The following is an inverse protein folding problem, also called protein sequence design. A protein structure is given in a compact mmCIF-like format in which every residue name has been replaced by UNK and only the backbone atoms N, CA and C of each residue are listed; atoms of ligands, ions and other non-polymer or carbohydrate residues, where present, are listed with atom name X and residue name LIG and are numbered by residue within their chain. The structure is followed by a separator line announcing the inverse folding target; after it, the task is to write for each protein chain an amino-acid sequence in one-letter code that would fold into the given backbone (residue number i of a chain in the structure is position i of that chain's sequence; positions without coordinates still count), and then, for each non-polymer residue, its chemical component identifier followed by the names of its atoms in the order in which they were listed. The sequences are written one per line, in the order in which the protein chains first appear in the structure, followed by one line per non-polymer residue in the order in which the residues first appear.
data_IF_763398396249
#
_entry.id   IF_763398396249
#
_cell.length_a   1.000
_cell.length_b   1.000
_cell.length_c   1.000
_cell.angle_alpha   90.00
_cell.angle_beta   90.00
_cell.angle_gamma   90.00
#
_symmetry.space_group_name_H-M   'P 1'
#
loop_
_entity.id
_entity.type
_entity.pdbx_description
1 polymer ?
#
# COMPACT_ATOMS: atom_id res chain seq x y z
N UNK A 1 -20.46 4.83 -5.75
CA UNK A 1 -19.68 5.02 -4.80
C UNK A 1 -18.73 3.97 -4.03
N UNK A 2 -19.55 2.58 -4.10
CA UNK A 2 -19.10 1.62 -3.75
C UNK A 2 -17.78 0.60 -5.24
N UNK A 3 -18.04 0.90 -5.90
CA UNK A 3 -17.31 0.56 -7.23
C UNK A 3 -16.22 0.97 -7.13
N UNK A 4 -15.35 1.71 -7.06
CA UNK A 4 -13.67 2.94 -6.79
C UNK A 4 -13.07 1.91 -5.58
N UNK A 5 -13.65 1.65 -4.17
CA UNK A 5 -12.98 0.88 -3.33
C UNK A 5 -12.78 -0.66 -3.86
N UNK A 6 -13.66 -1.23 -4.78
CA UNK A 6 -13.10 -2.60 -4.99
C UNK A 6 -12.08 -2.93 -6.07
N UNK A 7 -11.93 -1.83 -6.93
CA UNK A 7 -10.72 -1.92 -7.88
C UNK A 7 -9.67 -1.59 -7.21
N UNK A 8 -9.74 -0.45 -6.57
CA UNK A 8 -8.48 0.05 -5.68
C UNK A 8 -8.08 -1.18 -4.47
N UNK A 9 -8.98 -2.02 -3.97
CA UNK A 9 -8.42 -3.27 -3.29
C UNK A 9 -7.82 -4.43 -4.22
N UNK A 10 -8.53 -4.59 -5.04
CA UNK A 10 -7.86 -5.79 -6.02
C UNK A 10 -6.63 -4.86 -6.80
N UNK A 11 -6.27 -4.41 -6.94
CA UNK A 11 -4.90 -3.67 -7.46
C UNK A 11 -4.04 -3.65 -6.18
N UNK A 12 -4.49 -3.19 -5.29
CA UNK A 12 -3.64 -3.49 -4.71
C UNK A 12 -2.80 -4.77 -3.77
N UNK A 13 -4.36 -5.60 -3.61
CA UNK A 13 -4.11 -7.09 -3.48
C UNK A 13 -3.13 -7.50 -4.42
N UNK A 14 -3.34 -7.48 -5.56
CA UNK A 14 -2.04 -8.11 -7.05
C UNK A 14 -1.17 -7.96 -6.49
N UNK A 15 -0.78 -6.25 -6.03
CA UNK A 15 0.16 -5.98 -5.52
C UNK A 15 1.22 -6.25 -4.72
N UNK A 16 0.48 -6.58 -3.52
CA UNK A 16 0.81 -7.39 -2.28
C UNK A 16 1.35 -8.64 -2.36
N UNK A 17 0.26 -9.34 -2.89
CA UNK A 17 0.59 -10.48 -3.36
C UNK A 17 1.15 -11.11 -4.54
N UNK A 18 1.36 -10.26 -5.73
CA UNK A 18 1.93 -10.86 -7.05
C UNK A 18 0.54 -11.12 -7.95
N UNK A 19 1.00 -10.90 -9.27
CA UNK A 19 -0.16 -11.16 -10.13
C UNK A 19 -0.10 -12.56 -10.40
N UNK A 20 0.24 -12.95 -10.41
CA UNK A 20 0.77 -14.66 -10.70
C UNK A 20 0.08 -15.64 -9.23
N UNK A 21 0.45 -15.00 -8.14
CA UNK A 21 -0.09 -15.93 -7.48
C UNK A 21 -1.75 -15.68 -7.29
N UNK A 22 -2.36 -14.12 -7.64
CA UNK A 22 -3.56 -13.87 -7.62
C UNK A 22 -4.52 -14.80 -8.80
N UNK A 23 -3.96 -14.56 -9.60
CA UNK A 23 -4.37 -15.50 -10.86
C UNK A 23 -4.38 -16.48 -10.89
N UNK A 24 -3.59 -17.31 -9.91
CA UNK A 24 -4.06 -18.59 -10.13
C UNK A 24 -4.71 -19.33 -8.77
N UNK A 25 -5.03 -18.30 -7.92
CA UNK A 25 -5.86 -18.26 -6.80
C UNK A 25 -7.57 -18.34 -7.51
N UNK A 26 -7.94 -17.07 -8.44
CA UNK A 26 -8.39 -16.83 -9.12
C UNK A 26 -8.91 -17.92 -10.19
N UNK A 27 -8.43 -18.89 -11.16
CA UNK A 27 -8.32 -19.63 -11.75
C UNK A 27 -8.96 -21.01 -11.03
N UNK A 28 -8.31 -21.01 -9.96
CA UNK A 28 -8.42 -22.35 -8.68
C UNK A 28 -10.16 -22.50 -8.39
N UNK A 29 -10.71 -21.45 -8.28
CA UNK A 29 -11.54 -20.91 -7.60
C UNK A 29 -12.82 -20.89 -8.94
N UNK A 30 -12.48 -20.52 -10.28
CA UNK A 30 -12.84 -20.42 -11.24
C UNK A 30 -13.18 -22.15 -11.65
N UNK A 31 -12.13 -22.86 -11.52
CA UNK A 31 -12.29 -24.43 -12.20
C UNK A 31 -13.30 -24.89 -11.21
N UNK A 32 -13.32 -24.63 -9.41
CA UNK A 32 -14.51 -24.89 -8.67
C UNK A 32 -15.70 -24.94 -8.92
N UNK A 33 -15.32 -23.98 -8.87
CA UNK A 33 -17.35 -23.02 -9.23
C UNK A 33 -18.07 -22.55 -10.88
N UNK A 34 -17.26 -22.67 -11.36
CA UNK A 34 -17.45 -22.06 -12.76
C UNK A 34 -18.90 -23.29 -12.85
N UNK A 35 -19.92 -22.55 -13.75
CA UNK A 35 -21.43 -22.92 -13.98
C UNK A 35 -22.19 -24.02 -12.97
N UNK A 36 -21.72 -24.05 -11.52
CA UNK A 36 -22.50 -24.34 -10.76
C UNK A 36 -23.94 -24.27 -10.73
N UNK A 37 -24.47 -25.05 -10.64
CA UNK A 37 -26.00 -24.76 -10.04
C UNK A 37 -26.11 -24.96 -8.59
N UNK A 38 -27.46 -24.09 -8.64
CA UNK A 38 -27.57 -23.78 -7.09
C UNK A 38 -27.17 -25.27 -5.98
N UNK A 39 -27.12 -24.57 -4.40
CA UNK A 39 -26.69 -23.12 -4.39
C UNK A 39 -25.38 -22.59 -4.91
N UNK A 40 -25.81 -21.77 -4.95
CA UNK A 40 -24.17 -21.03 -5.90
C UNK A 40 -23.31 -20.54 -4.82
N UNK A 41 -22.17 -20.36 -5.49
CA UNK A 41 -21.08 -19.49 -4.55
C UNK A 41 -21.04 -18.16 -3.99
N UNK A 42 -20.65 -17.90 -3.16
CA UNK A 42 -20.30 -16.69 -2.28
C UNK A 42 -19.08 -16.35 -2.34
N UNK A 43 -19.09 -15.40 -1.43
CA UNK A 43 -18.01 -14.06 -1.06
C UNK A 43 -16.71 -14.45 -0.54
N UNK A 44 -17.67 -15.73 0.85
CA UNK A 44 -16.69 -16.23 1.99
C UNK A 44 -15.66 -17.36 1.03
N UNK A 45 -16.63 -18.25 0.65
CA UNK A 45 -16.02 -18.84 -0.15
C UNK A 45 -14.74 -18.27 -1.25
N UNK A 46 -15.23 -17.21 -2.17
CA UNK A 46 -14.05 -16.61 -2.81
C UNK A 46 -12.69 -16.22 -1.93
N UNK A 47 -12.96 -15.46 -1.16
CA UNK A 47 -12.09 -15.25 0.31
C UNK A 47 -10.89 -16.13 0.48
N UNK A 48 -11.40 -17.52 1.08
CA UNK A 48 -10.92 -18.34 1.06
C UNK A 48 -9.47 -18.76 0.03
N UNK A 49 -10.38 -18.73 -1.12
CA UNK A 49 -9.02 -18.85 -2.13
C UNK A 49 -7.96 -17.92 -2.37
N UNK A 50 -8.38 -16.49 -1.96
CA UNK A 50 -7.59 -15.81 -2.19
C UNK A 50 -6.64 -15.70 -0.94
N UNK A 51 -7.20 -16.44 0.10
CA UNK A 51 -6.16 -16.36 1.66
C UNK A 51 -5.05 -17.25 1.19
N UNK A 52 -5.66 -18.54 0.86
CA UNK A 52 -4.64 -19.20 0.47
C UNK A 52 -3.13 -19.61 -0.79
N UNK A 53 -3.52 -18.04 -1.59
CA UNK A 53 -2.32 -17.15 -2.15
C UNK A 53 -1.91 -16.24 -1.52
N UNK A 54 -2.07 -15.97 -0.51
CA UNK A 54 -1.49 -14.42 0.15
C UNK A 54 -0.68 -15.58 1.50
N UNK A 55 1.19 -14.75 1.36
CA UNK A 55 1.51 -15.72 2.33
C UNK A 55 1.55 -14.60 3.83
N UNK A 56 1.70 -15.85 4.61
CA UNK A 56 1.64 -15.39 6.02
C UNK A 56 1.37 -14.21 6.22
N UNK A 57 3.03 -13.63 5.91
CA UNK A 57 3.64 -12.58 6.53
C UNK A 57 2.48 -10.90 6.32
N UNK A 58 1.42 -11.50 4.81
CA UNK A 58 0.32 -10.63 4.46
C UNK A 58 -0.84 -11.03 4.62
N UNK A 59 -1.01 -11.81 5.53
CA UNK A 59 -2.36 -12.27 5.96
C UNK A 59 -3.16 -11.04 6.53
N UNK A 60 -2.73 -10.41 7.47
CA UNK A 60 -3.42 -8.84 7.79
C UNK A 60 -4.14 -8.11 6.60
N UNK A 61 -3.57 -8.05 5.28
CA UNK A 61 -4.11 -7.32 4.34
C UNK A 61 -5.46 -7.69 3.71
N UNK A 62 -5.67 -8.97 4.25
CA UNK A 62 -7.08 -9.85 3.22
C UNK A 62 -7.88 -9.29 4.60
N UNK A 63 -7.61 -9.12 5.90
CA UNK A 63 -8.83 -8.41 7.22
C UNK A 63 -8.73 -7.07 6.92
N UNK A 64 -7.92 -5.99 6.07
CA UNK A 64 -7.82 -4.81 6.21
C UNK A 64 -8.97 -4.40 5.67
N UNK A 65 -8.69 -4.74 3.91
CA UNK A 65 -8.94 -4.21 2.93
C UNK A 65 -10.66 -5.08 2.54
N UNK A 66 -10.86 -6.52 3.12
CA UNK A 66 -12.35 -7.01 2.72
C UNK A 66 -13.04 -6.98 4.23
N UNK A 67 -12.46 -7.22 5.50
CA UNK A 67 -13.26 -7.60 6.27
C UNK A 67 -13.47 -6.85 7.49
N UNK A 68 -12.90 -5.24 7.40
CA UNK A 68 -12.92 -4.08 8.30
C UNK A 68 -12.50 -2.88 7.47
N UNK A 69 -13.02 -1.85 8.10
CA UNK A 69 -13.17 -0.47 7.57
C UNK A 69 -11.82 0.21 7.79
N UNK A 70 -10.60 0.03 7.44
CA UNK A 70 -9.56 0.40 7.69
C UNK A 70 -8.90 1.27 7.05
N UNK A 71 -8.95 2.74 7.40
CA UNK A 71 -8.35 3.67 6.70
C UNK A 71 -6.98 4.32 7.33
N UNK A 72 -6.18 4.94 6.46
CA UNK A 72 -4.93 5.40 6.95
C UNK A 72 -4.77 6.82 6.69
N UNK A 73 -3.59 7.34 7.51
CA UNK A 73 -3.31 8.67 7.31
C UNK A 73 -1.74 8.65 7.44
N UNK A 74 -1.10 8.51 6.22
CA UNK A 74 0.16 8.42 5.64
C UNK A 74 0.30 9.28 5.25
N UNK A 75 1.58 9.84 5.42
CA UNK A 75 2.15 11.65 5.42
C UNK A 75 3.75 12.12 5.39
N UNK A 76 4.02 12.04 4.18
CA UNK A 76 5.42 12.88 4.41
C UNK A 76 5.97 14.10 5.27
N UNK A 77 6.62 14.25 5.90
CA UNK A 77 6.84 15.06 7.22
C UNK A 77 8.13 16.14 6.49
N UNK A 78 9.14 15.71 6.68
CA UNK A 78 10.20 16.34 5.69
C UNK A 78 10.63 15.39 4.60
N UNK A 79 10.77 15.94 3.56
CA UNK A 79 12.20 15.21 2.45
C UNK A 79 13.69 16.24 1.98
N UNK A 80 14.53 15.39 2.13
CA UNK A 80 15.79 16.63 1.76
C UNK A 80 16.51 15.92 0.93
N UNK A 81 17.64 16.67 0.15
CA UNK A 81 18.85 15.84 -0.63
C UNK A 81 19.72 16.18 -0.79
N UNK A 82 20.62 15.67 -0.72
CA UNK A 82 22.21 16.22 -0.68
C UNK A 82 22.99 15.20 -2.54
N UNK A 83 23.54 15.88 -3.26
CA UNK A 83 24.50 15.93 -4.34
C UNK A 83 26.08 14.83 -3.69
N UNK A 84 25.68 13.80 -3.81
CA UNK A 84 27.07 12.64 -4.01
C UNK A 84 28.11 13.09 -4.88
N UNK A 85 29.26 13.05 -4.44
CA UNK A 85 30.66 13.27 -5.33
C UNK A 85 30.74 12.12 -6.45
N UNK A 86 29.95 10.49 -6.32
CA UNK A 86 29.65 9.83 -7.36
C UNK A 86 28.83 10.62 -8.56
N UNK A 87 28.09 11.33 -8.11
CA UNK A 87 27.08 12.39 -9.07
C UNK A 87 25.66 11.03 -8.74
N UNK A 88 25.31 10.77 -7.79
CA UNK A 88 24.28 10.11 -7.37
C UNK A 88 23.22 11.53 -6.27
N UNK A 89 22.24 10.92 -5.65
CA UNK A 89 22.39 11.69 -4.53
C UNK A 89 21.24 10.87 -3.65
N UNK A 90 21.42 11.24 -2.28
CA UNK A 90 21.41 10.97 -0.96
C UNK A 90 19.86 11.63 -0.73
N UNK A 91 18.86 11.31 -0.20
CA UNK A 91 17.77 11.30 0.35
C UNK A 91 17.20 11.09 1.46
N UNK A 92 17.27 11.67 2.00
CA UNK A 92 16.84 11.80 3.64
C UNK A 92 15.23 12.11 3.58
N UNK A 93 14.42 11.05 4.35
CA UNK A 93 13.09 11.63 4.44
C UNK A 93 12.65 11.16 5.71
N UNK A 94 11.59 11.85 7.10
CA UNK A 94 10.72 11.35 7.32
C UNK A 94 9.02 11.13 7.42
N UNK A 95 8.40 10.33 7.74
CA UNK A 95 7.23 9.84 6.92
C UNK A 95 6.51 9.87 9.05
N UNK A 96 5.01 9.97 8.82
CA UNK A 96 4.28 9.66 9.49
C UNK A 96 2.74 8.53 8.91
N UNK A 97 3.09 7.35 9.50
CA UNK A 97 1.63 6.47 9.24
C UNK A 97 1.15 6.21 10.63
N UNK A 98 -0.50 6.90 10.48
CA UNK A 98 -1.42 6.34 11.60
C UNK A 98 -2.58 5.02 10.46
N UNK A 99 -2.87 4.14 11.35
CA UNK A 99 -4.06 3.27 11.23
C UNK A 99 -5.63 3.01 11.81
N UNK A 100 -6.24 3.40 11.50
CA UNK A 100 -7.84 3.33 12.17
C UNK A 100 -8.36 2.46 11.72
N UNK A 101 -9.15 1.99 12.55
CA UNK A 101 -10.41 1.02 12.36
C UNK A 101 -11.96 1.68 12.60
N UNK A 102 -12.69 1.87 11.45
CA UNK A 102 -14.04 2.00 12.13
C UNK A 102 -15.50 1.25 11.86
N UNK A 103 -16.34 1.40 12.53
CA UNK A 103 -17.15 0.66 13.23
C UNK A 103 -18.23 0.90 12.29
N UNK A 104 -18.98 0.02 12.18
CA UNK A 104 -20.59 0.26 11.46
C UNK A 104 -21.37 1.56 11.27
N UNK A 105 -20.90 2.27 12.54
CA UNK A 105 -21.83 3.37 12.54
C UNK A 105 -20.87 4.47 12.56
N UNK A 106 -19.48 4.27 11.93
CA UNK A 106 -18.63 5.31 11.77
C UNK A 106 -17.43 5.97 12.63
N UNK A 107 -17.80 5.18 13.78
CA UNK A 107 -16.50 5.48 15.38
C UNK A 107 -15.36 4.90 14.57
N UNK A 108 -14.46 5.35 15.66
CA UNK A 108 -12.86 5.38 14.74
C UNK A 108 -12.07 5.27 15.68
N UNK A 109 -11.35 3.96 15.91
CA UNK A 109 -10.44 4.37 16.74
C UNK A 109 -8.63 3.72 15.89
N UNK A 110 -7.93 3.99 16.71
CA UNK A 110 -6.70 4.20 16.56
C UNK A 110 -6.60 2.72 16.77
N UNK A 111 -5.88 1.80 16.15
CA UNK A 111 -5.03 0.68 15.76
C UNK A 111 -3.58 0.73 15.25
N UNK A 112 -2.26 -0.13 16.42
CA UNK A 112 -0.99 -0.23 15.88
C UNK A 112 -0.60 -0.47 14.50
N UNK A 113 0.48 0.23 13.74
CA UNK A 113 0.48 -0.03 12.35
C UNK A 113 1.43 -1.17 12.30
N UNK A 114 1.40 -1.92 11.70
CA UNK A 114 2.51 -3.24 11.43
C UNK A 114 2.66 -3.44 10.09
N UNK A 115 2.84 -2.23 9.37
CA UNK A 115 2.04 -2.56 7.75
C UNK A 115 3.30 -2.81 6.76
N UNK A 116 3.35 -3.13 5.85
CA UNK A 116 4.28 -3.09 4.66
C UNK A 116 3.33 -1.82 3.23
N UNK A 117 4.18 -0.95 3.61
CA UNK A 117 3.89 0.59 2.84
C UNK A 117 4.94 0.65 1.97
N UNK A 118 5.07 1.17 0.68
CA UNK A 118 5.72 1.83 -0.05
C UNK A 118 6.06 3.34 0.10
N UNK A 119 7.63 3.31 0.08
CA UNK A 119 8.17 4.21 0.43
C UNK A 119 9.04 4.73 -1.12
N UNK A 120 8.66 5.64 -1.58
CA UNK A 120 8.67 6.18 -2.95
C UNK A 120 9.88 7.36 -2.57
N UNK A 121 10.65 7.67 -4.00
CA UNK A 121 11.39 8.71 -4.33
C UNK A 121 11.09 8.79 -6.13
N UNK A 122 10.73 10.07 -6.67
CA UNK A 122 10.05 10.38 -7.72
C UNK A 122 11.28 11.50 -7.95
N UNK A 123 11.20 11.68 -9.44
CA UNK A 123 11.78 12.76 -9.94
C UNK A 123 11.27 13.54 -10.69
N UNK A 124 11.36 14.48 -11.57
CA UNK A 124 10.52 15.34 -12.05
C UNK A 124 9.83 15.48 -12.76
N UNK A 125 9.66 14.27 -13.72
CA UNK A 125 8.67 13.90 -14.70
C UNK A 125 7.60 12.59 -14.03
N UNK A 126 7.64 12.73 -12.78
CA UNK A 126 7.07 11.42 -11.81
C UNK A 126 7.83 10.26 -11.99
N UNK A 127 8.65 9.84 -12.78
CA UNK A 127 9.71 8.94 -12.72
C UNK A 127 10.45 7.84 -11.23
N UNK A 128 9.98 6.89 -11.26
CA UNK A 128 10.20 6.15 -9.80
C UNK A 128 11.96 5.55 -9.93
N UNK A 129 12.44 6.66 -9.01
CA UNK A 129 13.89 6.60 -9.26
C UNK A 129 14.08 5.84 -8.05
N UNK A 130 13.22 5.36 -6.57
CA UNK A 130 12.94 4.37 -5.91
C UNK A 130 11.77 4.21 -5.15
N UNK A 131 11.02 2.92 -5.54
CA UNK A 131 9.54 2.18 -4.90
C UNK A 131 10.05 1.22 -4.49
N UNK A 132 9.69 0.87 -2.91
CA UNK A 132 9.70 -0.04 -2.37
C UNK A 132 8.81 -0.09 -1.30
N UNK A 133 8.52 -1.68 -0.74
CA UNK A 133 7.78 -1.73 0.35
C UNK A 133 8.41 -1.85 1.87
N UNK A 134 8.17 -0.86 2.46
CA UNK A 134 8.79 -1.13 3.74
C UNK A 134 7.94 -1.30 5.21
N UNK A 135 8.44 -2.39 6.05
CA UNK A 135 7.31 -2.44 7.11
C UNK A 135 7.58 -1.44 8.12
N UNK A 136 6.36 -0.64 7.75
CA UNK A 136 6.11 0.46 9.25
C UNK A 136 5.58 -0.51 10.43
N UNK A 137 6.35 0.44 11.48
CA UNK A 137 5.99 -0.46 12.59
C UNK A 137 5.63 0.73 13.98
N UNK A 138 5.75 2.14 13.35
CA UNK A 138 5.71 3.05 14.26
C UNK A 138 5.15 4.52 13.72
N UNK A 139 4.46 4.95 14.46
CA UNK A 139 3.86 6.36 13.99
C UNK A 139 4.73 7.23 12.99
N UNK A 140 5.74 7.42 13.36
CA UNK A 140 6.80 7.74 12.78
C UNK A 140 7.83 7.13 12.31
N UNK A 141 9.00 7.38 11.06
CA UNK A 141 10.07 6.34 10.64
C UNK A 141 10.73 6.98 10.49
N UNK A 142 12.21 7.06 9.52
CA UNK A 142 13.29 7.68 8.89
C UNK A 142 13.56 6.96 7.68
N UNK A 143 14.13 7.13 6.54
CA UNK A 143 14.37 6.80 5.57
C UNK A 143 15.77 7.26 5.11
N UNK A 144 16.34 6.56 4.94
CA UNK A 144 17.77 7.37 3.88
C UNK A 144 17.78 6.24 2.58
N UNK A 145 18.04 7.17 1.25
CA UNK A 145 17.68 6.70 -0.09
C UNK A 145 19.20 6.74 -0.86
N UNK A 146 19.83 6.24 -1.44
CA UNK A 146 20.50 6.58 -2.86
C UNK A 146 20.01 6.47 -3.98
N UNK A 147 19.64 7.27 -4.88
CA UNK A 147 19.08 6.84 -5.99
C UNK A 147 20.05 8.38 -7.21
N UNK A 148 19.89 7.47 -7.94
CA UNK A 148 20.98 7.66 -9.49
C UNK A 148 20.84 9.19 -10.04
N UNK A 149 19.15 9.49 -9.80
CA UNK A 149 18.93 10.86 -10.80
C UNK A 149 18.56 11.76 -9.45
N UNK A 150 18.39 13.16 -10.23
CA UNK A 150 18.06 14.31 -8.90
C UNK A 150 16.45 14.21 -8.62
N UNK A 151 16.24 14.29 -7.44
CA UNK A 151 14.87 13.79 -6.60
C UNK A 151 13.83 15.30 -6.70
N UNK A 152 12.55 14.92 -7.08
CA UNK A 152 12.04 16.09 -7.15
C UNK A 152 10.93 16.00 -5.58
N UNK A 153 10.31 14.94 -5.89
CA UNK A 153 9.12 14.10 -4.87
C UNK A 153 9.71 13.14 -3.78
N UNK A 154 9.13 13.07 -2.66
CA UNK A 154 9.54 11.42 -1.71
C UNK A 154 8.04 11.70 -0.53
N UNK A 155 7.71 10.50 -0.13
CA UNK A 155 7.26 10.26 0.68
C UNK A 155 6.84 8.49 0.77
N UNK A 156 5.23 8.79 1.02
CA UNK A 156 5.07 7.10 1.69
C UNK A 156 3.65 7.07 0.96
N UNK A 157 3.10 5.63 0.45
CA UNK A 157 2.31 5.46 -0.39
C UNK A 157 1.88 6.47 -1.76
N UNK A 158 3.09 6.39 -2.41
CA UNK A 158 2.73 7.38 -3.50
C UNK A 158 2.19 7.08 -4.59
N UNK A 159 1.84 6.05 -4.93
CA UNK A 159 0.33 5.72 -5.63
C UNK A 159 -1.35 5.54 -4.87
N UNK A 160 -1.31 5.92 -3.99
CA UNK A 160 -2.34 6.07 -2.65
C UNK A 160 -3.35 4.30 -3.21
N UNK A 161 -1.94 3.64 -2.84
CA UNK A 161 -2.84 1.93 -2.76
C UNK A 161 -3.55 1.59 -1.67
N UNK A 162 -3.45 2.47 -1.02
CA UNK A 162 -3.99 1.86 0.43
C UNK A 162 -5.53 3.03 0.81
N UNK A 163 -6.48 2.85 1.57
CA UNK A 163 -7.71 3.51 1.72
C UNK A 163 -6.79 5.42 2.55
N UNK A 164 -6.53 6.36 2.06
CA UNK A 164 -6.17 7.42 2.77
C UNK A 164 -6.84 8.47 2.96
N UNK A 165 -6.94 9.10 3.78
CA UNK A 165 -8.06 10.19 4.23
C UNK A 165 -7.37 11.38 3.42
N UNK A 166 -5.88 11.88 3.34
CA UNK A 166 -5.42 12.86 2.58
C UNK A 166 -4.48 12.58 2.00
N UNK A 167 -4.96 11.96 0.42
CA UNK A 167 -3.88 11.27 -0.43
C UNK A 167 -2.64 12.39 -0.72
N UNK A 168 -3.19 13.66 -0.71
CA UNK A 168 -2.19 14.54 -0.82
C UNK A 168 -1.10 15.39 0.06
N UNK A 169 -0.53 14.80 1.09
CA UNK A 169 0.69 14.81 1.64
C UNK A 169 0.90 13.46 1.76
N UNK A 170 0.91 12.32 1.47
CA UNK A 170 1.66 11.28 1.15
C UNK A 170 2.80 11.92 0.42
N UNK A 171 3.18 12.68 -0.53
CA UNK A 171 4.72 12.74 -0.98
C UNK A 171 4.78 14.25 -0.77
N UNK A 172 5.56 14.91 -0.60
CA UNK A 172 6.20 15.91 -0.48
C UNK A 172 7.75 16.45 -1.67
N UNK A 173 7.55 17.49 -2.02
CA UNK A 173 8.60 18.56 -2.82
C UNK A 173 10.16 18.06 -1.93
N UNK A 174 10.91 17.16 -2.50
CA UNK A 174 12.30 17.54 -2.02
C UNK A 174 13.34 18.58 -2.11
N UNK A 175 13.67 19.14 -0.84
CA UNK A 175 14.62 20.03 -0.61
C UNK A 175 16.04 19.91 -0.96
N UNK A 176 17.07 20.33 -1.28
CA UNK A 176 18.50 20.42 -1.43
C UNK A 176 18.77 21.23 0.22
N UNK A 177 19.39 20.30 -0.09
CA UNK A 177 20.47 20.71 2.05
C UNK A 177 21.94 21.64 1.61
#
# INVERSE_FOLDING_TARGET
LHYRKGIMVMNALQDYVGEERLNRALAAYLRDFAYQEPPYTNSIEFLEYIRQAVPDSLQYIITDMFETITLYENKAVQATYEPLENGTYRVHMSVSAQKLRADELGNEVEIPISDYIDIGVLGENDEELYLSKHLITKPEMEFTIIVGEKPARAGIDPYHKLIDRLIADNTMKVAEL
#
